data_IF_200548985781
#
_entry.id   IF_200548985781
#
_cell.length_a   1.000
_cell.length_b   1.000
_cell.length_c   1.000
_cell.angle_alpha   90.00
_cell.angle_beta   90.00
_cell.angle_gamma   90.00
#
_symmetry.space_group_name_H-M   'P 1'
#
loop_
_entity.id
_entity.type
_entity.pdbx_description
1 polymer ?
#
# COMPACT_ATOMS: atom_id res chain seq x y z
N UNK A 1 25.98 2.15 -6.43
CA UNK A 1 24.58 1.82 -6.36
C UNK A 1 24.26 3.23 -7.16
N UNK A 2 23.87 3.74 -7.79
CA UNK A 2 23.19 5.21 -8.20
C UNK A 2 21.43 4.72 -8.32
N UNK A 3 20.76 4.42 -6.61
CA UNK A 3 19.21 4.38 -6.93
C UNK A 3 18.70 5.51 -7.93
N UNK A 4 18.17 5.20 -9.08
CA UNK A 4 17.28 6.60 -9.45
C UNK A 4 16.41 6.64 -8.09
N UNK A 5 16.02 8.24 -8.77
CA UNK A 5 15.48 8.95 -7.22
C UNK A 5 13.67 8.82 -7.46
N UNK A 6 13.42 7.82 -8.66
CA UNK A 6 12.39 7.05 -8.67
C UNK A 6 11.97 5.87 -8.13
N UNK A 7 13.12 5.03 -8.36
CA UNK A 7 13.16 3.72 -7.37
C UNK A 7 13.29 4.36 -6.00
N UNK A 8 13.98 5.07 -5.61
CA UNK A 8 13.97 5.38 -4.10
C UNK A 8 12.71 6.00 -3.74
N UNK A 9 11.80 6.72 -4.21
CA UNK A 9 10.63 7.07 -4.32
C UNK A 9 9.58 6.02 -3.76
N UNK A 10 9.60 5.12 -4.82
CA UNK A 10 8.81 3.38 -5.19
C UNK A 10 8.64 2.78 -3.70
N UNK A 11 10.39 2.63 -3.38
CA UNK A 11 10.99 2.56 -2.32
C UNK A 11 9.81 2.55 -1.02
N UNK A 12 10.14 3.97 -1.04
CA UNK A 12 9.25 4.33 0.18
C UNK A 12 7.88 4.01 0.69
N UNK A 13 7.14 4.52 -0.70
CA UNK A 13 5.83 4.45 -0.74
C UNK A 13 5.59 2.79 -0.26
N UNK A 14 6.40 1.85 -0.84
CA UNK A 14 6.19 0.49 -0.56
C UNK A 14 6.03 0.05 0.63
N UNK A 15 7.40 0.62 1.29
CA UNK A 15 7.58 0.23 2.78
C UNK A 15 6.55 1.15 3.71
N UNK A 16 6.54 1.77 3.45
CA UNK A 16 5.39 2.78 4.32
C UNK A 16 4.27 2.35 4.10
N UNK A 17 3.53 1.91 3.24
CA UNK A 17 1.99 0.92 2.95
C UNK A 17 2.55 -0.15 4.09
N UNK A 18 3.69 -0.75 3.65
CA UNK A 18 3.59 -1.97 4.12
C UNK A 18 3.82 -2.26 5.64
N UNK A 19 4.59 -1.12 6.03
CA UNK A 19 4.91 -1.11 7.66
C UNK A 19 3.44 -0.36 8.44
N UNK A 20 2.75 0.39 7.80
CA UNK A 20 1.36 0.72 8.10
C UNK A 20 0.57 -0.52 8.47
N UNK A 21 0.17 -1.56 6.88
CA UNK A 21 -0.56 -2.21 6.96
C UNK A 21 0.02 -3.26 8.41
N UNK A 22 1.13 -3.34 8.56
CA UNK A 22 1.32 -4.75 9.82
C UNK A 22 1.55 -3.67 10.96
N UNK A 23 1.80 -2.84 11.08
CA UNK A 23 1.16 -1.45 12.25
C UNK A 23 0.16 -2.50 12.87
N UNK A 24 -1.10 -2.36 12.30
CA UNK A 24 -2.76 -2.62 12.11
C UNK A 24 -2.44 -4.28 12.49
N UNK A 25 -1.52 -5.61 11.55
CA UNK A 25 -1.55 -6.70 11.82
C UNK A 25 -1.35 -7.31 10.87
N UNK A 26 -0.62 -7.86 11.08
CA UNK A 26 -0.04 -8.89 9.87
C UNK A 26 -1.28 -9.57 9.20
N UNK A 27 -2.60 -10.10 10.04
CA UNK A 27 -3.60 -10.46 8.86
C UNK A 27 -4.34 -9.49 7.87
N UNK A 28 -4.25 -7.93 8.32
CA UNK A 28 -4.52 -7.05 7.37
C UNK A 28 -3.37 -6.76 6.29
N UNK A 29 -2.38 -6.82 6.56
CA UNK A 29 -1.58 -6.71 5.51
C UNK A 29 -1.31 -7.97 4.46
N UNK A 30 -1.63 -9.30 5.56
CA UNK A 30 -2.03 -10.20 4.39
C UNK A 30 -2.95 -10.20 3.18
N UNK A 31 -4.28 -9.73 4.02
CA UNK A 31 -5.60 -9.46 3.02
C UNK A 31 -5.53 -8.06 2.07
N UNK A 32 -4.90 -7.60 2.01
CA UNK A 32 -5.09 -6.45 1.43
C UNK A 32 -3.53 -6.67 -0.10
N UNK A 33 -2.50 -7.45 0.31
CA UNK A 33 -1.63 -7.81 -0.78
C UNK A 33 -2.22 -9.02 -1.23
N UNK A 34 -2.78 -10.27 -0.80
CA UNK A 34 -3.93 -11.16 -1.43
C UNK A 34 -4.84 -10.20 -2.46
N UNK A 35 -5.69 -9.30 -1.83
CA UNK A 35 -6.44 -8.59 -2.82
C UNK A 35 -6.53 -7.87 -3.54
N UNK A 36 -4.84 -7.57 -3.69
CA UNK A 36 -4.29 -6.57 -4.86
C UNK A 36 -3.88 -7.80 -6.07
N UNK A 37 -3.50 -8.29 -5.63
CA UNK A 37 -3.17 -9.85 -6.61
C UNK A 37 -3.96 -10.46 -6.92
N UNK A 38 -5.42 -10.60 -6.75
CA UNK A 38 -6.55 -11.20 -7.28
C UNK A 38 -7.09 -10.28 -8.10
N UNK A 39 -7.21 -8.81 -7.67
CA UNK A 39 -7.90 -8.00 -8.28
C UNK A 39 -7.02 -7.65 -9.62
N UNK A 40 -5.86 -7.18 -9.66
CA UNK A 40 -5.41 -6.13 -10.36
C UNK A 40 -4.09 -6.70 -10.81
N UNK A 41 -3.81 -8.06 -10.56
CA UNK A 41 -2.25 -9.40 -10.13
C UNK A 41 -0.54 -7.91 -10.08
N UNK A 42 -1.01 -7.45 -8.89
CA UNK A 42 -0.33 -5.85 -8.34
C UNK A 42 0.18 -6.44 -7.40
N UNK A 43 1.27 -6.30 -7.30
CA UNK A 43 2.34 -6.10 -5.79
C UNK A 43 2.32 -5.05 -5.06
N UNK A 44 2.62 -4.12 -3.97
CA UNK A 44 2.46 -3.03 -3.10
C UNK A 44 3.59 -2.38 -4.33
N UNK A 45 5.04 -2.86 -4.68
CA UNK A 45 5.24 -1.41 -5.36
C UNK A 45 4.62 -1.20 -6.64
N UNK A 46 3.48 -1.68 -7.21
CA UNK A 46 3.57 -1.53 -8.22
C UNK A 46 1.46 -0.20 -8.21
N UNK A 47 1.77 -0.34 -6.80
CA UNK A 47 0.76 0.89 -6.63
C UNK A 47 1.02 2.10 -6.55
N UNK A 48 2.35 2.15 -6.78
CA UNK A 48 3.29 3.51 -6.93
C UNK A 48 2.66 4.30 -8.01
N UNK A 49 2.82 3.53 -9.47
CA UNK A 49 2.49 4.09 -10.55
C UNK A 49 0.70 3.83 -10.46
N UNK A 50 0.36 3.01 -9.80
CA UNK A 50 -1.47 2.54 -9.70
C UNK A 50 -2.04 2.80 -8.33
N UNK A 51 -1.69 4.00 -7.77
CA UNK A 51 -2.27 4.58 -6.17
C UNK A 51 -3.57 4.01 -6.19
N UNK A 52 -4.35 3.93 -7.12
CA UNK A 52 -5.88 3.82 -7.15
C UNK A 52 -6.19 2.34 -6.74
N UNK A 53 -5.33 1.61 -7.08
CA UNK A 53 -5.70 -0.06 -7.21
C UNK A 53 -5.36 -0.29 -5.34
N UNK A 54 -4.25 0.03 -4.62
CA UNK A 54 -4.54 0.39 -3.01
C UNK A 54 -5.78 1.30 -2.54
N UNK A 55 -6.20 2.09 -2.69
CA UNK A 55 -7.20 2.87 -2.54
C UNK A 55 -8.90 2.05 -2.66
N UNK A 56 -8.74 1.59 -4.00
CA UNK A 56 -9.99 0.46 -3.92
C UNK A 56 -9.95 -0.29 -3.14
N UNK A 57 -8.69 -1.60 -2.83
CA UNK A 57 -8.54 -2.60 -2.33
C UNK A 57 -8.45 -1.99 -0.47
N UNK A 58 -8.43 -1.21 -0.22
CA UNK A 58 -8.52 -0.45 1.27
C UNK A 58 -9.55 0.17 1.27
N UNK A 59 -10.38 0.64 0.54
CA UNK A 59 -11.91 1.30 0.67
C UNK A 59 -12.97 -0.05 0.73
N UNK A 60 -12.55 -1.20 -0.11
CA UNK A 60 -13.25 -2.20 -0.20
C UNK A 60 -13.31 -3.02 0.66
N UNK A 61 -12.08 -3.52 1.88
CA UNK A 61 -11.72 -4.13 2.79
C UNK A 61 -12.02 -3.19 4.32
N UNK A 62 -12.07 -2.19 4.11
CA UNK A 62 -11.98 -1.39 5.18
C UNK A 62 -13.37 -0.13 5.27
N UNK A 63 -14.21 -0.50 4.06
CA UNK A 63 -15.20 0.49 4.05
C UNK A 63 -14.53 2.08 4.34
N UNK A 64 -15.69 2.59 5.18
CA UNK A 64 -15.36 4.16 5.73
C UNK A 64 -14.20 4.12 6.24
N UNK A 65 -13.56 3.07 7.09
CA UNK A 65 -11.79 3.37 7.83
C UNK A 65 -10.88 2.96 6.89
N UNK A 66 -11.01 2.93 5.65
CA UNK A 66 -9.95 3.18 5.12
C UNK A 66 -9.33 4.59 4.57
N UNK A 67 -10.36 5.60 5.23
CA UNK A 67 -9.37 6.79 5.21
C UNK A 67 -7.82 7.39 6.14
N UNK A 68 -8.37 6.77 7.66
CA UNK A 68 -7.57 6.99 8.35
C UNK A 68 -6.16 6.17 8.10
N UNK A 69 -6.62 4.92 7.57
CA UNK A 69 -5.17 4.25 6.77
C UNK A 69 -4.72 5.22 5.95
N UNK A 70 -5.08 5.54 4.88
CA UNK A 70 -4.04 6.25 3.68
C UNK A 70 -3.50 7.48 4.71
N UNK A 71 -4.29 8.48 5.64
CA UNK A 71 -3.51 9.41 6.13
C UNK A 71 -1.95 8.71 6.95
N UNK A 72 -2.16 7.68 7.73
CA UNK A 72 -0.77 7.08 8.25
C UNK A 72 0.07 6.38 7.35
N UNK A 73 -0.22 5.91 6.32
CA UNK A 73 1.05 5.74 4.93
C UNK A 73 1.33 7.03 4.68
N UNK A 74 0.51 7.98 4.59
CA UNK A 74 1.39 9.27 4.18
C UNK A 74 1.60 9.81 5.38
N UNK A 75 1.89 10.22 6.57
CA UNK A 75 2.72 10.38 8.07
C UNK A 75 3.74 9.15 7.76
N UNK A 76 4.16 8.17 7.06
CA UNK A 76 5.09 7.52 6.87
C UNK A 76 6.22 7.83 5.92
N UNK A 77 5.43 8.67 5.12
CA UNK A 77 6.68 9.24 3.89
C UNK A 77 7.71 10.69 4.19
#
# INVERSE_FOLDING_TARGET
>A
MNLDKEQLRKALVSLSVERTLLKIGKPVYDKVVKQLSREYDCYLPDCYEHPEYLNKVLKKIFGNSYIPIVEAIKNEL
#
